data_IF_957310316935
#
_entry.id   IF_957310316935
#
_cell.length_a   1.000
_cell.length_b   1.000
_cell.length_c   1.000
_cell.angle_alpha   90.00
_cell.angle_beta   90.00
_cell.angle_gamma   90.00
#
_symmetry.space_group_name_H-M   'P 1'
#
loop_
_entity.id
_entity.type
_entity.pdbx_description
1 polymer ?
#
# COMPACT_ATOMS: atom_id res chain seq x y z
N UNK A 1 -8.94 5.09 -31.86
CA UNK A 1 -8.47 5.91 -30.81
C UNK A 1 -9.06 6.51 -29.85
N UNK A 2 -9.00 6.85 -28.88
CA UNK A 2 -9.87 7.45 -27.79
C UNK A 2 -10.17 8.95 -28.24
N UNK A 3 -11.39 9.45 -28.13
CA UNK A 3 -12.66 10.51 -28.29
C UNK A 3 -11.88 11.72 -27.54
N UNK A 4 -11.27 12.82 -27.93
CA UNK A 4 -10.88 14.08 -27.24
C UNK A 4 -9.29 12.96 -26.60
N UNK A 5 -8.32 12.47 -26.96
CA UNK A 5 -7.30 12.30 -27.00
C UNK A 5 -6.24 13.26 -27.90
N UNK A 6 -5.36 14.52 -26.73
CA UNK A 6 -4.65 15.05 -27.48
C UNK A 6 -3.45 14.10 -28.11
N UNK A 7 -2.56 13.95 -26.88
CA UNK A 7 -1.38 12.60 -27.14
C UNK A 7 -0.96 11.96 -25.66
N UNK A 8 -0.04 11.01 -26.06
CA UNK A 8 0.20 9.99 -25.17
C UNK A 8 1.76 10.62 -24.90
N UNK A 9 2.11 10.40 -23.48
CA UNK A 9 3.78 10.33 -23.15
C UNK A 9 4.46 8.78 -22.83
N UNK A 10 5.55 8.38 -23.17
CA UNK A 10 5.64 7.10 -22.61
C UNK A 10 6.62 7.55 -21.64
N UNK A 11 7.18 6.47 -20.88
CA UNK A 11 8.66 6.75 -20.22
C UNK A 11 8.69 4.79 -19.30
N UNK A 12 10.13 4.20 -19.92
CA UNK A 12 10.15 2.69 -19.15
C UNK A 12 11.64 2.98 -19.19
N UNK A 13 11.86 2.43 -17.56
CA UNK A 13 13.53 1.84 -16.92
C UNK A 13 13.39 1.45 -16.13
N UNK A 14 13.84 0.32 -16.11
CA UNK A 14 14.52 -0.40 -14.81
C UNK A 14 13.64 -0.94 -14.35
N UNK A 15 12.59 -1.92 -15.13
CA UNK A 15 11.23 -2.10 -15.21
C UNK A 15 9.59 -1.78 -14.30
N UNK A 16 10.08 -0.36 -14.10
CA UNK A 16 8.95 0.73 -14.50
C UNK A 16 8.73 1.10 -15.54
N UNK A 17 7.21 1.07 -16.06
CA UNK A 17 6.81 1.98 -17.23
C UNK A 17 5.72 2.82 -16.84
N UNK A 18 5.23 3.98 -17.73
CA UNK A 18 4.60 4.96 -16.83
C UNK A 18 3.97 5.79 -18.17
N UNK A 19 2.84 5.22 -18.53
CA UNK A 19 1.92 6.46 -19.72
C UNK A 19 1.14 7.40 -18.87
N UNK A 20 1.37 8.54 -19.87
CA UNK A 20 1.02 9.67 -19.19
C UNK A 20 0.00 9.83 -20.78
N UNK A 21 -1.49 9.70 -20.70
CA UNK A 21 -2.53 10.28 -21.44
C UNK A 21 -3.00 11.44 -21.22
N UNK A 22 -2.65 12.43 -22.23
CA UNK A 22 -3.64 14.02 -22.48
C UNK A 22 -4.51 13.93 -23.03
N UNK A 23 -5.05 14.40 -22.70
CA UNK A 23 -7.17 14.59 -23.31
C UNK A 23 -6.61 16.27 -23.55
N UNK A 24 -7.88 16.71 -24.61
CA UNK A 24 -8.13 18.47 -24.85
C UNK A 24 -8.43 18.95 -23.69
N UNK A 25 -8.42 20.07 -23.65
CA UNK A 25 -8.77 21.09 -22.01
C UNK A 25 -10.51 20.98 -21.84
N UNK A 26 -11.23 20.74 -23.28
CA UNK A 26 -12.72 20.28 -22.71
C UNK A 26 -13.29 19.26 -22.49
N UNK A 27 -12.51 18.15 -22.57
CA UNK A 27 -12.76 16.73 -22.48
C UNK A 27 -13.14 16.55 -20.85
N UNK A 28 -14.18 15.58 -20.39
CA UNK A 28 -14.38 15.49 -18.87
C UNK A 28 -13.62 14.38 -18.37
N UNK A 29 -13.44 14.62 -17.39
CA UNK A 29 -12.62 14.06 -16.81
C UNK A 29 -12.87 12.60 -16.27
N UNK A 30 -14.09 12.58 -15.57
CA UNK A 30 -14.68 10.94 -15.92
C UNK A 30 -14.80 10.05 -16.80
N UNK A 31 -14.96 10.46 -18.35
CA UNK A 31 -14.94 10.07 -19.58
C UNK A 31 -13.94 9.44 -19.47
N UNK A 32 -12.96 10.73 -19.45
CA UNK A 32 -11.71 10.25 -19.94
C UNK A 32 -10.85 8.98 -19.17
N UNK A 33 -10.97 9.21 -17.74
CA UNK A 33 -10.67 8.10 -16.98
C UNK A 33 -11.76 6.56 -17.59
N UNK A 34 -12.76 6.61 -17.70
CA UNK A 34 -13.18 5.26 -17.98
C UNK A 34 -12.42 4.99 -19.56
N UNK A 35 -12.49 5.51 -20.50
CA UNK A 35 -11.80 5.51 -22.17
C UNK A 35 -10.37 5.01 -21.47
N UNK A 36 -9.72 5.20 -20.76
CA UNK A 36 -8.55 4.97 -20.66
C UNK A 36 -8.50 3.44 -19.83
N UNK A 37 -9.63 3.19 -18.78
CA UNK A 37 -9.75 1.99 -18.15
C UNK A 37 -10.05 0.88 -19.13
N UNK A 38 -10.72 1.62 -19.96
CA UNK A 38 -11.24 0.34 -21.20
C UNK A 38 -9.75 -0.50 -21.72
N UNK A 39 -9.49 0.87 -22.34
CA UNK A 39 -8.23 0.73 -22.92
C UNK A 39 -6.69 -0.10 -22.01
N UNK A 40 -6.55 0.28 -21.25
CA UNK A 40 -5.83 -0.84 -20.23
C UNK A 40 -6.30 -2.21 -19.71
N UNK A 41 -7.70 -2.35 -19.73
CA UNK A 41 -8.25 -3.79 -19.41
C UNK A 41 -8.35 -4.35 -20.99
N UNK A 42 -8.39 -4.09 -21.80
CA UNK A 42 -8.11 -4.68 -23.47
C UNK A 42 -6.24 -5.04 -23.72
N UNK A 43 -5.43 -4.42 -23.03
CA UNK A 43 -4.27 -4.39 -23.27
C UNK A 43 -3.34 -5.34 -22.00
N UNK A 44 -4.30 -5.81 -20.94
CA UNK A 44 -3.88 -6.73 -20.24
C UNK A 44 -3.80 -7.95 -20.64
N UNK A 45 -4.10 -8.61 -21.52
CA UNK A 45 -4.33 -9.43 -22.45
C UNK A 45 -2.78 -9.61 -23.17
N UNK A 46 -2.15 -8.15 -23.38
CA UNK A 46 -0.97 -8.90 -24.32
C UNK A 46 0.29 -7.79 -23.87
N UNK A 47 -0.17 -7.89 -22.53
CA UNK A 47 1.25 -7.77 -21.60
C UNK A 47 1.86 -8.78 -20.76
N UNK A 48 3.41 -9.07 -20.87
CA UNK A 48 3.87 -9.81 -20.08
C UNK A 48 3.03 -10.51 -19.10
N UNK A 49 3.28 -12.27 -18.46
CA UNK A 49 3.10 -12.63 -17.43
C UNK A 49 3.66 -11.54 -16.40
N UNK A 50 2.57 -11.33 -14.91
CA UNK A 50 3.43 -10.77 -13.81
C UNK A 50 3.35 -9.38 -13.90
N UNK A 51 2.67 -8.49 -15.23
CA UNK A 51 2.77 -7.40 -15.36
C UNK A 51 1.29 -7.24 -14.99
N UNK A 52 1.06 -6.00 -14.10
CA UNK A 52 -0.33 -5.87 -13.69
C UNK A 52 -0.57 -3.95 -13.73
N UNK A 53 -0.79 -3.74 -14.73
CA UNK A 53 -0.71 -2.33 -14.36
C UNK A 53 -2.28 -1.42 -13.97
N UNK A 54 -1.71 -0.44 -13.41
CA UNK A 54 -2.45 0.31 -12.92
C UNK A 54 -2.95 1.85 -13.24
N UNK A 55 -4.22 2.27 -12.73
CA UNK A 55 -4.65 3.72 -13.45
C UNK A 55 -3.88 4.50 -12.43
N UNK A 56 -3.37 5.49 -12.59
CA UNK A 56 -2.87 6.82 -11.43
C UNK A 56 -3.84 7.29 -10.52
N UNK A 57 -3.73 7.83 -9.82
CA UNK A 57 -5.21 8.57 -9.30
C UNK A 57 -5.55 10.05 -10.07
N UNK A 58 -6.49 10.32 -9.56
CA UNK A 58 -7.23 11.71 -10.07
C UNK A 58 -6.32 12.70 -9.39
N UNK A 59 -5.34 13.07 -10.25
CA UNK A 59 -4.19 14.74 -9.95
C UNK A 59 -4.34 15.20 -10.75
N UNK A 60 -4.23 16.99 -10.70
CA UNK A 60 -3.90 17.61 -11.11
C UNK A 60 -2.58 18.40 -10.73
N UNK A 61 -1.81 19.33 -11.77
CA UNK A 61 -0.68 19.93 -11.48
C UNK A 61 -0.38 20.58 -10.99
N UNK A 62 -1.88 20.81 -10.13
CA UNK A 62 -1.87 21.79 -8.81
C UNK A 62 -2.34 20.91 -7.33
N UNK A 63 -1.86 19.74 -7.71
CA UNK A 63 -3.11 18.96 -6.81
C UNK A 63 -2.12 18.25 -5.28
N UNK A 64 -1.14 18.91 -5.27
CA UNK A 64 -0.67 18.97 -3.64
C UNK A 64 -1.66 20.08 -2.53
N UNK A 65 -2.40 19.72 -1.98
CA UNK A 65 -3.01 20.48 -1.37
C UNK A 65 -3.05 20.77 0.17
N UNK A 66 -2.25 19.71 0.39
CA UNK A 66 -2.02 19.78 2.13
C UNK A 66 -1.03 18.63 2.02
N UNK A 67 -0.13 19.13 2.69
CA UNK A 67 1.02 18.21 3.26
C UNK A 67 1.58 17.98 5.29
N UNK A 68 1.38 16.99 5.89
CA UNK A 68 1.19 16.79 7.01
C UNK A 68 2.44 16.04 7.21
N UNK A 69 2.82 16.12 8.99
CA UNK A 69 4.09 14.82 9.07
C UNK A 69 3.56 14.48 10.49
N UNK A 70 3.63 13.17 10.03
CA UNK A 70 2.89 11.64 11.21
C UNK A 70 4.34 11.82 11.84
N UNK A 71 3.96 11.87 13.23
CA UNK A 71 5.17 11.89 14.36
C UNK A 71 4.48 11.67 15.94
N UNK A 72 5.53 11.22 16.80
CA UNK A 72 5.16 10.70 17.68
C UNK A 72 4.89 11.83 18.64
N UNK A 73 3.57 11.52 19.75
CA UNK A 73 3.30 13.26 20.66
C UNK A 73 4.77 12.92 21.63
N UNK A 74 5.43 14.27 21.26
CA UNK A 74 6.64 14.28 21.96
C UNK A 74 6.39 14.22 23.77
N UNK A 75 7.03 14.10 24.73
CA UNK A 75 6.92 13.83 26.15
C UNK A 75 6.94 14.80 26.46
N UNK A 76 5.97 15.28 27.66
CA UNK A 76 4.95 16.44 27.85
C UNK A 76 4.17 17.20 27.36
N UNK A 77 3.56 16.45 26.16
CA UNK A 77 2.22 17.38 25.65
C UNK A 77 1.66 16.53 26.16
N UNK A 78 0.27 17.77 26.54
CA UNK A 78 -1.03 17.37 26.62
C UNK A 78 -1.31 15.94 25.91
N UNK A 79 -1.10 15.48 24.70
CA UNK A 79 -1.57 13.99 23.82
C UNK A 79 -0.16 12.95 24.42
N UNK A 80 0.61 13.25 25.06
CA UNK A 80 1.56 12.08 25.16
C UNK A 80 1.36 11.47 26.37
N UNK A 81 1.21 10.07 26.82
CA UNK A 81 0.65 9.46 28.10
C UNK A 81 1.80 9.51 29.07
N UNK A 82 1.29 9.85 30.29
CA UNK A 82 1.99 10.33 31.56
C UNK A 82 2.38 8.84 32.60
N UNK A 83 1.93 7.73 31.91
CA UNK A 83 2.09 6.64 32.78
C UNK A 83 2.88 5.50 32.28
N UNK A 84 4.08 4.72 32.93
CA UNK A 84 4.98 4.19 32.50
C UNK A 84 4.09 2.63 32.38
N UNK A 85 4.20 1.89 31.09
CA UNK A 85 3.79 0.38 30.66
C UNK A 85 2.46 0.86 30.82
N UNK A 86 2.04 2.23 29.88
CA UNK A 86 0.64 2.22 28.88
C UNK A 86 1.56 2.54 27.60
N UNK A 87 0.50 2.60 26.55
CA UNK A 87 1.12 3.09 25.58
C UNK A 87 1.77 4.66 25.30
N UNK A 88 2.75 4.44 24.54
CA UNK A 88 3.55 5.99 23.99
C UNK A 88 5.04 5.87 25.09
N UNK A 89 5.54 7.13 25.10
CA UNK A 89 7.24 7.15 25.38
C UNK A 89 7.19 6.70 26.96
N UNK A 90 8.19 5.08 27.27
CA UNK A 90 8.46 5.25 28.05
C UNK A 90 9.54 5.51 28.72
N UNK A 91 9.60 6.01 30.02
CA UNK A 91 10.69 6.05 30.74
C UNK A 91 12.25 6.52 30.24
N UNK A 92 12.70 5.14 29.96
CA UNK A 92 13.97 4.49 29.33
C UNK A 92 14.02 5.20 27.70
N UNK A 93 13.07 6.28 27.12
CA UNK A 93 12.98 6.60 25.70
C UNK A 93 12.33 5.83 24.52
N UNK A 94 12.27 4.28 24.97
CA UNK A 94 11.20 3.54 24.54
C UNK A 94 10.07 3.81 23.40
N UNK A 95 9.25 3.44 22.88
CA UNK A 95 7.85 3.72 22.87
C UNK A 95 7.06 2.66 22.93
N UNK A 96 5.86 2.42 23.68
CA UNK A 96 5.08 1.32 23.46
C UNK A 96 3.92 1.52 22.60
N UNK A 97 3.62 0.52 21.88
CA UNK A 97 2.73 0.77 20.82
C UNK A 97 1.27 0.50 21.29
N UNK A 98 0.04 0.94 20.87
CA UNK A 98 -1.00 0.60 21.37
C UNK A 98 -1.17 -0.89 21.73
N UNK A 99 -0.78 -1.76 20.79
CA UNK A 99 -0.68 -3.32 20.76
C UNK A 99 0.18 -4.52 21.78
N UNK A 100 0.94 -3.26 22.25
CA UNK A 100 1.76 -3.38 23.81
C UNK A 100 3.32 -4.02 23.25
N UNK A 101 3.78 -3.54 21.30
CA UNK A 101 4.92 -4.14 21.14
C UNK A 101 6.03 -2.55 21.57
N UNK A 102 7.19 -2.69 22.05
CA UNK A 102 8.35 -2.04 22.59
C UNK A 102 9.12 -1.40 21.08
N UNK A 103 9.51 -0.57 20.85
CA UNK A 103 10.13 -0.05 20.02
C UNK A 103 11.43 0.92 20.52
N UNK A 104 12.52 0.37 20.83
CA UNK A 104 13.70 0.49 20.89
C UNK A 104 14.52 1.67 20.00
N UNK A 105 14.69 0.78 18.52
CA UNK A 105 15.56 1.41 17.77
C UNK A 105 14.62 2.60 16.61
N UNK A 106 15.51 3.32 16.23
CA UNK A 106 14.76 4.45 15.43
C UNK A 106 14.31 3.82 14.21
N UNK A 107 14.64 2.77 13.47
CA UNK A 107 14.15 2.25 12.53
C UNK A 107 13.20 1.64 12.46
N UNK A 108 12.79 1.12 13.96
CA UNK A 108 11.16 0.16 14.37
C UNK A 108 10.58 1.44 14.22
N UNK A 109 10.65 2.82 15.34
CA UNK A 109 9.79 3.54 15.33
C UNK A 109 9.61 4.13 14.06
N UNK A 110 10.04 4.54 13.10
CA UNK A 110 9.95 5.21 11.92
C UNK A 110 9.34 4.18 10.90
N UNK A 111 9.18 2.71 11.47
CA UNK A 111 8.79 2.03 10.52
C UNK A 111 7.06 1.68 11.18
N UNK A 112 7.07 2.20 12.34
CA UNK A 112 5.83 2.06 12.74
C UNK A 112 5.08 3.24 12.33
N UNK A 113 5.85 4.58 12.38
CA UNK A 113 4.78 5.46 11.90
C UNK A 113 4.41 5.28 10.53
N UNK A 114 5.17 4.96 9.79
CA UNK A 114 4.96 4.40 8.24
C UNK A 114 3.87 2.74 8.34
N UNK A 115 3.92 2.22 9.24
CA UNK A 115 2.77 1.54 9.14
C UNK A 115 1.23 2.01 9.50
N UNK A 116 1.49 3.11 10.78
CA UNK A 116 0.38 3.74 10.74
C UNK A 116 -0.17 4.83 9.87
N UNK A 117 0.57 5.45 8.91
CA UNK A 117 0.13 6.64 7.97
C UNK A 117 -0.72 5.38 6.50
N UNK A 118 0.64 4.25 6.15
CA UNK A 118 -0.04 3.39 5.10
C UNK A 118 -1.89 2.51 5.48
N UNK A 119 -1.99 2.06 6.96
CA UNK A 119 -2.96 1.52 7.34
C UNK A 119 -4.02 2.00 8.19
N UNK A 120 -3.67 3.18 8.87
CA UNK A 120 -4.23 3.59 9.23
C UNK A 120 -5.05 5.22 8.78
N UNK A 121 -4.11 5.82 8.90
CA UNK A 121 -4.49 7.45 8.10
C UNK A 121 -5.05 8.03 6.80
N UNK A 122 -3.94 6.88 6.35
CA UNK A 122 -4.53 6.58 4.43
C UNK A 122 -6.02 6.38 4.08
N UNK A 123 -6.29 5.50 4.53
CA UNK A 123 -7.58 4.79 4.38
C UNK A 123 -8.82 5.79 5.02
N UNK A 124 -8.66 6.12 5.87
CA UNK A 124 -9.80 7.15 6.85
C UNK A 124 -9.98 8.51 6.14
N UNK A 125 -8.51 9.18 5.71
CA UNK A 125 -8.49 10.36 4.85
C UNK A 125 -9.45 10.05 3.30
N UNK A 126 -8.99 8.39 2.70
CA UNK A 126 -9.35 8.38 1.42
C UNK A 126 -10.70 8.53 1.63
N UNK A 127 -11.68 8.03 2.61
CA UNK A 127 -13.19 8.65 2.76
C UNK A 127 -13.74 9.86 2.30
N UNK A 128 -13.01 10.48 2.86
CA UNK A 128 -13.17 12.02 2.93
C UNK A 128 -13.17 12.53 1.01
N UNK A 129 -14.74 13.23 1.07
CA UNK A 129 -14.97 13.57 -0.26
C UNK A 129 -14.11 14.82 -0.38
N UNK A 130 -13.93 14.78 -1.82
CA UNK A 130 -12.92 15.44 -2.57
C UNK A 130 -11.24 15.26 -2.60
N UNK A 131 -10.72 14.27 -1.38
CA UNK A 131 -9.77 13.72 -1.52
C UNK A 131 -9.12 12.47 -2.74
N UNK A 132 -8.25 13.27 -4.06
CA UNK A 132 -7.85 12.11 -4.63
C UNK A 132 -6.94 11.09 -4.31
N UNK A 133 -6.07 11.47 -3.49
CA UNK A 133 -5.15 10.43 -3.13
C UNK A 133 -4.16 10.66 -1.97
N UNK A 134 -3.64 10.09 -1.35
CA UNK A 134 -2.48 10.53 -0.29
C UNK A 134 -1.44 9.35 -0.51
N UNK A 135 -0.15 10.35 -0.84
CA UNK A 135 1.44 9.89 -0.94
C UNK A 135 1.70 9.84 0.50
N UNK A 136 3.09 8.98 0.21
CA UNK A 136 3.55 8.57 1.78
C UNK A 136 5.73 8.78 1.70
N UNK A 137 6.03 9.98 1.94
CA UNK A 137 7.33 10.09 1.64
C UNK A 137 7.97 9.80 3.40
N UNK A 138 8.73 9.12 2.82
CA UNK A 138 9.58 8.73 4.13
C UNK A 138 9.27 7.43 5.12
N UNK A 139 9.88 7.43 6.48
CA UNK A 139 9.85 5.69 6.79
C UNK A 139 10.21 4.38 6.37
N UNK A 140 10.15 4.09 7.01
CA UNK A 140 10.74 2.32 6.66
C UNK A 140 9.51 1.82 6.25
N UNK A 141 8.92 0.97 5.00
CA UNK A 141 8.11 -0.23 4.71
C UNK A 141 8.61 -1.30 5.80
N UNK A 142 7.67 -1.85 6.58
CA UNK A 142 7.54 -3.01 7.45
C UNK A 142 7.65 -4.22 6.62
N UNK A 143 8.47 -4.81 6.23
CA UNK A 143 8.61 -6.44 5.23
C UNK A 143 8.88 -7.29 6.41
N UNK A 144 8.12 -8.46 5.82
CA UNK A 144 8.48 -9.63 6.26
C UNK A 144 9.26 -11.02 5.52
N UNK A 145 10.22 -10.62 5.72
CA UNK A 145 11.25 -11.62 4.92
C UNK A 145 11.70 -13.51 5.42
N UNK A 146 11.09 -13.86 4.87
CA UNK A 146 11.46 -15.72 5.25
C UNK A 146 12.62 -16.00 4.64
N UNK A 147 13.45 -16.21 5.28
CA UNK A 147 14.66 -17.21 5.24
C UNK A 147 14.68 -18.35 5.65
N UNK A 148 14.24 -19.30 4.41
CA UNK A 148 14.59 -20.47 4.29
C UNK A 148 15.79 -21.46 4.74
N UNK A 149 16.28 -22.02 5.64
CA UNK A 149 17.28 -22.83 5.59
C UNK A 149 17.27 -24.15 4.68
N UNK A 150 18.30 -23.81 3.22
CA UNK A 150 18.62 -24.97 2.19
C UNK A 150 18.33 -26.64 2.43
N UNK A 151 19.74 -26.54 3.56
CA UNK A 151 19.79 -28.07 4.40
C UNK A 151 18.63 -29.09 5.17
N UNK A 152 17.59 -27.66 5.57
CA UNK A 152 15.85 -28.21 6.37
C UNK A 152 14.93 -28.57 4.48
N UNK A 153 15.20 -28.03 4.22
CA UNK A 153 14.69 -27.92 3.11
C UNK A 153 14.75 -29.22 2.30
N UNK A 154 15.99 -29.29 2.16
CA UNK A 154 16.58 -30.60 1.34
C UNK A 154 15.89 -32.32 1.64
N UNK A 155 16.22 -31.72 2.98
CA UNK A 155 15.55 -33.15 3.97
C UNK A 155 14.26 -33.41 4.14
N UNK A 156 13.80 -32.08 4.06
CA UNK A 156 12.15 -32.49 4.08
C UNK A 156 11.67 -32.52 2.61
N UNK A 157 12.90 -32.77 1.35
CA UNK A 157 11.98 -32.91 0.05
C UNK A 157 11.31 -31.57 -0.36
N UNK A 158 11.59 -30.29 0.14
CA UNK A 158 10.41 -29.65 -0.45
C UNK A 158 11.60 -27.93 -1.16
N UNK A 159 11.09 -27.63 -2.42
CA UNK A 159 11.66 -27.08 -3.27
C UNK A 159 11.25 -25.70 -2.66
N UNK A 160 12.22 -24.51 -2.98
CA UNK A 160 11.78 -23.25 -3.27
C UNK A 160 10.41 -22.90 -3.74
N UNK A 161 10.31 -23.19 -4.79
CA UNK A 161 8.62 -22.83 -5.06
C UNK A 161 7.43 -23.68 -4.41
N UNK A 162 7.72 -24.66 -4.02
CA UNK A 162 6.51 -25.08 -2.76
C UNK A 162 6.48 -24.53 -1.78
N UNK A 163 7.63 -23.79 -1.28
CA UNK A 163 7.47 -22.64 -0.42
C UNK A 163 6.90 -22.00 -0.62
N UNK A 164 7.43 -21.38 -1.78
CA UNK A 164 6.92 -19.80 -2.08
C UNK A 164 5.14 -20.17 -2.31
N UNK A 165 4.68 -21.54 -3.09
CA UNK A 165 3.52 -21.25 -3.23
C UNK A 165 2.02 -21.73 -1.79
N UNK A 166 3.31 -22.14 -0.95
CA UNK A 166 2.05 -22.59 0.46
C UNK A 166 2.55 -21.01 1.38
N UNK A 167 2.85 -20.26 0.82
CA UNK A 167 3.19 -18.87 1.55
C UNK A 167 1.79 -17.69 0.81
N UNK A 168 1.98 -18.10 -0.66
CA UNK A 168 0.89 -17.66 -1.34
C UNK A 168 -0.61 -18.07 -1.09
N UNK A 169 -0.77 -19.50 -1.16
CA UNK A 169 -1.62 -20.03 -0.37
C UNK A 169 -2.24 -19.85 1.38
N UNK A 170 -1.66 -19.36 1.78
CA UNK A 170 -1.54 -19.10 3.60
C UNK A 170 -1.89 -17.79 3.41
N UNK A 171 -1.43 -17.11 2.61
CA UNK A 171 -2.49 -15.10 2.74
C UNK A 171 -3.73 -14.76 1.30
N UNK A 172 -3.93 -15.89 1.14
CA UNK A 172 -4.99 -16.01 0.19
C UNK A 172 -6.55 -15.88 1.44
N UNK A 173 -7.42 -14.86 1.29
CA UNK A 173 -8.45 -15.00 1.83
C UNK A 173 -9.50 -15.22 1.13
N UNK A 174 -9.85 -16.47 1.23
CA UNK A 174 -11.39 -17.39 0.42
C UNK A 174 -12.29 -16.85 1.51
N UNK A 175 -13.11 -16.60 0.81
CA UNK A 175 -14.61 -16.36 1.56
C UNK A 175 -15.37 -18.21 1.23
N UNK A 176 -15.61 -18.06 2.72
CA UNK A 176 -16.50 -19.64 2.65
C UNK A 176 -17.89 -19.56 2.06
N UNK A 177 -18.07 -20.52 1.05
CA UNK A 177 -19.46 -20.83 0.94
C UNK A 177 -20.14 -20.96 2.00
N UNK A 178 -21.52 -20.78 1.89
CA UNK A 178 -22.70 -21.29 3.16
C UNK A 178 -22.54 -23.23 2.81
N UNK A 179 -22.36 -23.54 4.28
CA UNK A 179 -22.31 -24.73 4.26
C UNK A 179 -23.93 -25.25 5.01
N UNK A 180 -25.04 -25.70 3.98
CA UNK A 180 -26.29 -26.01 4.55
C UNK A 180 -26.32 -27.02 5.17
N UNK A 181 -26.17 -27.52 6.32
CA UNK A 181 -26.70 -28.07 7.43
C UNK A 181 -27.92 -28.12 7.98
N UNK A 182 -28.88 -29.04 7.13
CA UNK A 182 -29.94 -29.63 7.44
C UNK A 182 -31.14 -29.06 6.90
N UNK A 183 -31.44 -28.21 5.88
CA UNK A 183 -32.20 -27.63 5.17
C UNK A 183 -32.75 -26.25 6.58
N UNK A 184 -32.69 -26.16 7.76
CA UNK A 184 -32.70 -24.66 8.19
C UNK A 184 -31.53 -23.67 7.72
#
# INVERSE_FOLDING_TARGET
GIPGLSHTRSFSRNGFSQVTVIFEDHTDLYFARQQVAERLNQAKGTLPEGVEPQMGPVSTGLGEVLMYIVDFAKPGSKAAPKVAGKPGFQPDGSYMTPSGEILTEEVAKLGYLRTVQDWVVRPQLKTVSGVAGIDSIGGYEKQFVVQPDASKLSTYGISFSELAEALERANISVGANFVERGGE
#
